data_IF_326955895128
#
_entry.id   IF_326955895128
#
_cell.length_a   1.000
_cell.length_b   1.000
_cell.length_c   1.000
_cell.angle_alpha   90.00
_cell.angle_beta   90.00
_cell.angle_gamma   90.00
#
_symmetry.space_group_name_H-M   'P 1'
#
loop_
_entity.id
_entity.type
_entity.pdbx_description
1 polymer ?
#
# COMPACT_ATOMS: atom_id res chain seq x y z
N UNK A 1 4.79 -1.95 0.08
CA UNK A 1 4.99 -1.41 -1.36
C UNK A 1 5.75 -2.66 -1.62
N UNK A 2 7.01 -3.16 -1.42
CA UNK A 2 7.92 -3.91 -2.02
C UNK A 2 7.95 -5.73 -1.52
N UNK A 3 8.14 -6.48 -2.00
CA UNK A 3 8.11 -7.73 -1.65
C UNK A 3 9.73 -8.27 -2.18
N UNK A 4 9.94 -7.63 -2.86
CA UNK A 4 11.58 -8.02 -3.22
C UNK A 4 12.51 -7.26 -2.52
N UNK A 5 13.52 -7.94 -2.05
CA UNK A 5 14.45 -6.79 -1.40
C UNK A 5 15.37 -5.66 -2.57
N UNK A 6 15.35 -6.59 -3.89
CA UNK A 6 16.63 -5.57 -5.17
C UNK A 6 15.29 -4.89 -4.93
N UNK A 7 13.92 -4.41 -5.01
CA UNK A 7 13.00 -3.43 -5.42
C UNK A 7 13.17 -2.27 -4.52
N UNK A 8 13.29 -2.72 -3.04
CA UNK A 8 13.38 -2.28 -1.64
C UNK A 8 14.26 -1.04 -2.03
N UNK A 9 15.61 -1.95 -2.11
CA UNK A 9 16.75 -1.59 -2.13
C UNK A 9 16.76 -0.15 -3.65
N UNK A 10 16.42 -0.78 -4.19
CA UNK A 10 16.27 0.19 -5.81
C UNK A 10 15.53 1.32 -5.71
N UNK A 11 14.42 0.96 -5.10
CA UNK A 11 13.47 2.35 -5.30
C UNK A 11 13.23 3.45 -3.98
N UNK A 12 13.75 2.75 -2.74
CA UNK A 12 13.83 3.00 -1.53
C UNK A 12 14.75 2.88 -0.43
N UNK A 13 16.44 2.68 -0.97
CA UNK A 13 17.35 2.52 -0.11
C UNK A 13 16.95 1.14 1.14
N UNK A 14 16.03 0.56 0.75
CA UNK A 14 15.15 0.47 2.58
C UNK A 14 15.11 -1.40 1.85
N UNK A 15 16.27 -2.39 1.66
CA UNK A 15 16.76 -3.65 1.62
C UNK A 15 16.03 -4.08 2.80
N UNK A 16 15.81 -4.20 4.06
CA UNK A 16 14.85 -5.21 5.04
C UNK A 16 12.90 -4.62 4.76
N UNK A 17 12.92 -3.55 4.29
CA UNK A 17 11.58 -3.21 4.13
C UNK A 17 10.68 -4.12 4.46
N UNK A 18 10.48 -5.08 3.60
CA UNK A 18 9.85 -6.50 3.60
C UNK A 18 9.45 -7.14 5.37
N UNK A 19 10.58 -7.17 5.79
CA UNK A 19 10.62 -7.45 7.10
C UNK A 19 9.87 -6.80 7.90
N UNK A 20 10.87 -5.69 8.32
CA UNK A 20 9.98 -4.45 8.99
C UNK A 20 8.35 -4.20 8.69
N UNK A 21 8.17 -4.77 7.43
CA UNK A 21 6.71 -4.34 7.45
C UNK A 21 6.01 -5.90 7.48
N UNK A 22 6.26 -6.66 7.89
CA UNK A 22 5.43 -7.60 8.30
C UNK A 22 5.40 -8.14 9.96
N UNK A 23 6.74 -7.45 10.36
CA UNK A 23 6.80 -7.58 12.06
C UNK A 23 5.77 -6.04 12.48
N UNK A 24 5.50 -5.69 11.45
CA UNK A 24 5.04 -4.18 12.13
C UNK A 24 3.68 -4.69 11.95
N UNK A 25 3.23 -5.23 10.80
CA UNK A 25 1.72 -5.55 10.90
C UNK A 25 1.32 -6.32 11.60
N UNK A 26 1.80 -7.45 12.18
CA UNK A 26 1.65 -8.79 13.25
C UNK A 26 1.49 -7.91 14.37
N UNK A 27 2.51 -7.20 14.76
CA UNK A 27 1.86 -6.09 16.32
C UNK A 27 0.83 -5.62 16.12
N UNK A 28 0.38 -4.68 14.68
CA UNK A 28 -0.71 -4.02 14.81
C UNK A 28 -1.74 -4.38 14.92
N UNK A 29 -1.78 -6.12 14.22
CA UNK A 29 -2.96 -6.82 14.45
C UNK A 29 -3.30 -7.54 15.68
N UNK A 30 -2.29 -7.76 16.16
CA UNK A 30 -2.43 -8.23 17.69
C UNK A 30 -2.78 -7.25 19.24
N UNK A 31 -2.46 -5.98 18.19
CA UNK A 31 -2.78 -5.12 19.33
C UNK A 31 -4.00 -4.60 19.20
N UNK A 32 -5.29 -4.56 18.11
CA UNK A 32 -6.37 -3.80 18.19
C UNK A 32 -7.22 -5.43 17.53
N UNK A 33 -6.78 -6.18 17.14
CA UNK A 33 -7.77 -7.31 16.97
C UNK A 33 -8.62 -7.61 15.41
N UNK A 34 -9.49 -7.87 15.56
CA UNK A 34 -10.60 -7.75 14.45
C UNK A 34 -11.25 -6.35 14.37
N UNK A 35 -11.58 -6.57 13.02
CA UNK A 35 -12.53 -5.02 12.62
C UNK A 35 -13.73 -5.11 13.35
N UNK A 36 -13.92 -3.99 13.97
CA UNK A 36 -15.33 -3.83 15.06
C UNK A 36 -15.70 -2.43 14.44
N UNK A 37 -16.98 -2.72 13.61
CA UNK A 37 -17.66 -1.18 13.35
C UNK A 37 -19.00 -0.43 14.51
N UNK A 38 -19.58 0.23 14.19
CA UNK A 38 -20.41 0.89 15.06
C UNK A 38 -21.88 0.75 14.45
N UNK A 39 -22.98 1.12 14.79
CA UNK A 39 -24.40 0.91 14.34
C UNK A 39 -24.37 1.82 12.63
N UNK A 40 -23.50 2.70 12.67
CA UNK A 40 -23.82 3.08 11.33
C UNK A 40 -22.87 2.77 10.07
N UNK A 41 -21.85 1.61 10.61
CA UNK A 41 -21.49 0.73 9.79
C UNK A 41 -19.92 1.42 9.53
N UNK A 42 -19.48 2.59 10.22
CA UNK A 42 -17.98 3.17 10.30
C UNK A 42 -17.08 1.92 11.35
N UNK A 43 -15.68 1.95 10.86
CA UNK A 43 -14.84 1.64 11.32
C UNK A 43 -14.25 1.61 12.78
N UNK A 44 -14.47 1.44 14.16
CA UNK A 44 -13.85 2.32 15.37
C UNK A 44 -12.77 1.37 15.21
N UNK A 45 -12.36 0.00 14.97
CA UNK A 45 -10.93 -0.71 15.43
C UNK A 45 -10.78 -1.53 14.20
N UNK A 46 -9.51 -1.60 14.19
CA UNK A 46 -8.93 -2.81 12.94
C UNK A 46 -7.76 -2.62 12.43
N UNK A 47 -7.47 -3.53 11.39
CA UNK A 47 -6.11 -2.74 10.62
C UNK A 47 -7.09 -2.84 9.41
N UNK A 48 -6.28 -1.81 8.77
CA UNK A 48 -6.22 -1.19 7.34
C UNK A 48 -5.03 -1.46 6.59
N UNK A 49 -4.73 -2.25 5.78
CA UNK A 49 -3.74 -2.60 4.99
C UNK A 49 -3.38 -2.02 3.92
N UNK A 50 -3.09 -0.39 3.25
CA UNK A 50 -2.93 -0.02 2.18
C UNK A 50 -1.85 -0.21 1.31
N UNK A 51 -2.19 -0.91 0.16
CA UNK A 51 -0.96 -1.45 -0.52
C UNK A 51 -1.19 -0.27 -1.58
N UNK A 52 -0.03 0.77 -2.20
CA UNK A 52 -0.50 1.43 -3.71
C UNK A 52 0.79 0.32 -5.10
N UNK A 53 -0.36 -0.15 -5.65
CA UNK A 53 0.55 -0.79 -6.47
C UNK A 53 1.74 0.50 -7.80
N UNK A 54 2.89 -0.10 -7.88
CA UNK A 54 3.50 1.05 -8.23
C UNK A 54 3.59 0.16 -9.50
N UNK A 55 4.45 1.24 -10.80
CA UNK A 55 4.26 0.80 -12.52
C UNK A 55 5.19 -0.50 -12.42
N UNK A 56 4.79 -1.44 -13.17
CA UNK A 56 5.65 -2.32 -13.36
C UNK A 56 5.78 -3.56 -12.42
N UNK A 57 5.52 -3.29 -11.20
CA UNK A 57 5.69 -3.94 -10.43
C UNK A 57 4.32 -5.29 -9.91
N UNK A 58 3.53 -5.42 -10.44
CA UNK A 58 2.19 -5.73 -10.45
C UNK A 58 2.73 -7.91 -9.94
N UNK A 59 3.76 -8.14 -10.94
CA UNK A 59 3.88 -9.49 -9.99
C UNK A 59 4.40 -9.75 -8.47
N UNK A 60 5.07 -8.31 -7.93
CA UNK A 60 4.92 -8.42 -6.37
C UNK A 60 3.28 -7.82 -5.71
N UNK A 61 3.32 -6.83 -6.17
CA UNK A 61 1.83 -6.74 -5.58
C UNK A 61 0.63 -7.78 -5.62
N UNK A 62 0.76 -8.83 -6.32
CA UNK A 62 -0.01 -9.98 -6.16
C UNK A 62 0.41 -11.28 -5.29
N UNK A 63 1.97 -11.26 -4.94
CA UNK A 63 2.59 -11.50 -3.93
C UNK A 63 2.03 -11.21 -2.73
N UNK A 64 2.28 -9.67 -2.20
CA UNK A 64 1.88 -8.84 -0.99
C UNK A 64 0.35 -9.23 -1.16
N UNK A 65 -0.70 -9.30 -1.93
CA UNK A 65 -2.03 -9.32 -1.38
C UNK A 65 -2.04 -11.11 -1.14
N UNK A 66 -1.47 -11.93 -1.56
CA UNK A 66 -1.19 -13.24 -1.52
C UNK A 66 -1.26 -13.59 -0.10
N UNK A 67 -0.05 -12.96 0.25
CA UNK A 67 0.45 -12.97 1.49
C UNK A 67 -0.48 -12.49 2.53
N UNK A 68 -1.11 -11.15 2.34
CA UNK A 68 -1.95 -10.80 3.31
C UNK A 68 -3.00 -11.35 3.57
N UNK A 69 -3.78 -12.03 2.54
CA UNK A 69 -5.16 -13.13 2.49
C UNK A 69 -4.90 -14.22 3.17
N UNK A 70 -3.56 -15.15 2.84
CA UNK A 70 -3.12 -16.17 3.25
C UNK A 70 -2.96 -15.95 4.98
N UNK A 71 -2.31 -15.39 5.45
CA UNK A 71 -1.77 -15.22 6.62
C UNK A 71 -2.43 -14.12 7.61
N UNK A 72 -3.79 -13.26 7.33
CA UNK A 72 -4.54 -12.60 7.98
C UNK A 72 -6.34 -12.69 7.24
N UNK A 73 -6.58 -13.83 6.34
CA UNK A 73 -7.96 -13.99 5.64
C UNK A 73 -8.50 -12.09 5.20
N UNK A 74 -9.33 -12.45 6.32
CA UNK A 74 -10.24 -11.41 6.40
C UNK A 74 -10.67 -10.83 8.13
N UNK A 75 -9.25 -11.01 9.09
CA UNK A 75 -9.41 -10.42 10.21
C UNK A 75 -8.76 -8.87 9.72
N UNK A 76 -8.39 -8.18 8.45
CA UNK A 76 -7.48 -7.13 8.04
C UNK A 76 -8.38 -7.00 6.66
N UNK A 77 -8.46 -5.37 6.91
CA UNK A 77 -9.02 -4.97 5.48
C UNK A 77 -7.54 -4.48 4.19
N UNK A 78 -8.00 -4.68 3.27
CA UNK A 78 -6.92 -4.79 1.89
C UNK A 78 -7.32 -3.40 1.10
N UNK A 79 -6.87 -2.55 1.30
CA UNK A 79 -6.98 -0.80 0.28
C UNK A 79 -5.82 -1.26 -0.82
N UNK A 80 -6.57 -1.44 -1.87
CA UNK A 80 -5.29 -1.82 -3.46
C UNK A 80 -5.69 -0.03 -3.97
N UNK A 81 -4.49 0.77 -4.09
CA UNK A 81 -4.53 2.37 -4.61
C UNK A 81 -3.45 2.05 -6.14
N UNK A 82 -4.04 2.91 -6.69
CA UNK A 82 -3.47 2.87 -8.09
C UNK A 82 -3.01 4.47 -8.35
N UNK A 83 -2.68 5.36 -7.39
CA UNK A 83 -2.51 6.58 -7.61
C UNK A 83 -0.92 7.00 -7.00
N UNK A 84 -0.04 6.49 -7.93
CA UNK A 84 0.87 6.74 -8.20
C UNK A 84 1.24 7.86 -8.73
N UNK A 85 2.17 8.70 -8.21
CA UNK A 85 3.09 10.00 -9.38
C UNK A 85 3.83 9.99 -9.23
N UNK A 86 4.36 9.80 -10.84
CA UNK A 86 6.14 9.95 -10.83
C UNK A 86 6.34 11.37 -10.17
N UNK A 87 7.89 11.02 -9.75
CA UNK A 87 8.29 12.38 -9.63
C UNK A 87 9.42 12.81 -10.31
N UNK A 88 10.33 13.50 -10.13
CA UNK A 88 11.30 13.76 -10.69
C UNK A 88 12.16 12.81 -10.54
N UNK A 89 13.67 12.42 -10.90
CA UNK A 89 15.02 11.91 -10.97
C UNK A 89 14.62 10.44 -10.06
N UNK A 90 13.15 9.69 -10.22
CA UNK A 90 12.98 8.70 -10.21
C UNK A 90 13.39 6.97 -11.09
N UNK A 91 14.09 5.86 -10.51
CA UNK A 91 14.32 5.16 -11.70
C UNK A 91 13.45 4.79 -12.99
N UNK A 92 13.73 4.56 -14.15
CA UNK A 92 12.79 4.54 -15.40
C UNK A 92 11.55 3.58 -15.06
N UNK A 93 11.52 2.23 -14.22
CA UNK A 93 10.33 1.67 -14.18
C UNK A 93 9.21 2.65 -13.60
N UNK A 94 9.89 3.79 -12.38
CA UNK A 94 9.09 4.48 -11.78
C UNK A 94 8.35 5.97 -12.58
N UNK A 95 9.09 6.30 -13.92
CA UNK A 95 8.74 7.77 -14.21
C UNK A 95 7.89 7.45 -15.39
N UNK A 96 6.79 6.85 -15.23
CA UNK A 96 5.27 6.27 -15.35
C UNK A 96 4.22 6.44 -14.45
N UNK A 97 3.33 6.87 -14.82
CA UNK A 97 1.77 6.20 -13.95
C UNK A 97 1.83 4.82 -13.67
N UNK A 98 1.12 4.01 -12.93
CA UNK A 98 0.30 2.36 -13.00
C UNK A 98 -0.67 2.48 -14.23
N UNK A 99 -0.30 1.84 -15.07
CA UNK A 99 -1.71 1.79 -16.17
C UNK A 99 -2.88 0.90 -15.71
N UNK A 100 -3.98 1.71 -16.11
CA UNK A 100 -5.33 0.96 -15.84
C UNK A 100 -5.22 -0.57 -16.01
N UNK A 101 -4.94 -1.42 -16.75
CA UNK A 101 -5.12 -2.53 -16.97
C UNK A 101 -4.10 -3.28 -15.92
N UNK A 102 -2.86 -2.83 -15.52
CA UNK A 102 -1.73 -3.66 -13.85
C UNK A 102 -3.23 -3.28 -13.32
N UNK A 103 -3.56 -2.18 -13.02
CA UNK A 103 -4.53 -2.13 -11.81
C UNK A 103 -5.97 -3.42 -11.42
N UNK A 104 -6.30 -3.66 -12.75
CA UNK A 104 -7.60 -4.31 -12.94
C UNK A 104 -6.97 -5.82 -12.73
N UNK A 105 -5.73 -6.03 -13.07
CA UNK A 105 -5.37 -7.38 -13.27
C UNK A 105 -5.01 -7.47 -11.63
N UNK A 106 -4.44 -6.60 -10.38
CA UNK A 106 -4.31 -6.88 -9.63
C UNK A 106 -5.79 -7.15 -8.77
N UNK A 107 -6.63 -5.83 -9.04
CA UNK A 107 -8.05 -6.06 -8.75
C UNK A 107 -9.00 -7.53 -9.02
N UNK A 108 -8.68 -7.70 -9.92
CA UNK A 108 -9.31 -8.98 -9.94
C UNK A 108 -8.72 -10.63 -9.39
N UNK A 109 -7.46 -10.29 -9.29
CA UNK A 109 -6.53 -11.79 -8.91
C UNK A 109 -6.81 -11.53 -7.12
N UNK A 110 -7.37 -10.14 -6.57
CA UNK A 110 -7.61 -10.06 -5.44
C UNK A 110 -9.03 -10.64 -5.19
N UNK A 111 -10.19 -10.36 -6.32
CA UNK A 111 -11.02 -11.55 -5.62
C UNK A 111 -11.16 -12.58 -6.17
N UNK A 112 -10.54 -12.95 -7.03
CA UNK A 112 -9.87 -14.78 -7.14
C UNK A 112 -9.56 -15.42 -6.21
N UNK A 113 -8.75 -14.27 -5.42
CA UNK A 113 -8.19 -15.03 -4.01
C UNK A 113 -9.25 -15.00 -3.12
N UNK A 114 -10.48 -14.57 -3.06
CA UNK A 114 -11.33 -14.90 -1.71
C UNK A 114 -11.35 -13.34 -1.07
N UNK A 115 -11.00 -12.34 -1.24
CA UNK A 115 -10.72 -11.25 -0.36
C UNK A 115 -12.12 -10.25 -1.18
N UNK A 116 -13.13 -10.82 0.46
CA UNK A 116 -14.05 -9.96 0.41
C UNK A 116 -14.22 -8.30 1.69
N UNK A 117 -12.73 -8.07 2.13
CA UNK A 117 -12.91 -7.02 2.94
C UNK A 117 -11.52 -6.40 2.30
N UNK A 118 -12.16 -5.15 1.43
CA UNK A 118 -11.30 -4.37 0.39
C UNK A 118 -11.92 -3.16 0.27
N UNK A 119 -10.94 -2.78 0.00
CA UNK A 119 -11.41 -0.73 -0.95
C UNK A 119 -10.23 -0.99 -2.22
N UNK A 120 -11.25 -0.59 -3.57
CA UNK A 120 -10.66 -0.38 -4.54
C UNK A 120 -11.10 1.45 -4.61
N UNK A 121 -9.91 1.81 -5.44
CA UNK A 121 -9.80 3.00 -5.57
C UNK A 121 -10.74 3.24 -7.24
N UNK A 122 -11.49 4.02 -7.75
CA UNK A 122 -12.33 4.42 -8.77
C UNK A 122 -10.79 5.24 -9.66
N UNK A 123 -10.80 5.02 -10.84
CA UNK A 123 -9.93 6.29 -11.71
C UNK A 123 -10.15 7.12 -11.65
N UNK A 124 -9.23 8.33 -11.80
CA UNK A 124 -9.38 9.80 -11.71
C UNK A 124 -8.59 10.41 -10.36
N UNK A 125 -8.00 10.01 -9.37
CA UNK A 125 -7.90 10.44 -7.95
C UNK A 125 -6.38 10.30 -7.93
N UNK A 126 -5.35 10.44 -8.42
CA UNK A 126 -3.83 10.17 -8.79
C UNK A 126 -3.32 11.71 -9.31
N UNK A 127 -3.88 12.92 -8.55
CA UNK A 127 -3.87 14.33 -8.47
C UNK A 127 -2.19 14.79 -7.88
N UNK A 128 -1.51 15.41 -8.50
CA UNK A 128 -0.59 15.99 -8.06
C UNK A 128 -0.45 16.56 -6.87
N UNK A 129 -1.71 17.97 -7.18
CA UNK A 129 -1.79 18.77 -6.14
C UNK A 129 -2.18 17.76 -4.79
N UNK A 130 -2.32 16.52 -4.32
CA UNK A 130 -2.39 15.93 -3.24
C UNK A 130 -1.24 15.61 -2.72
N UNK A 131 0.30 16.20 -2.98
CA UNK A 131 1.45 15.51 -2.41
C UNK A 131 1.85 17.29 -2.36
N UNK A 132 1.99 17.54 -1.09
CA UNK A 132 2.55 18.92 -0.26
C UNK A 132 4.14 18.76 -0.84
N UNK A 133 4.72 19.96 -0.81
CA UNK A 133 6.34 20.58 -1.18
C UNK A 133 6.54 19.95 0.18
N UNK A 134 7.64 19.00 0.10
CA UNK A 134 8.40 18.92 0.81
C UNK A 134 9.58 19.97 1.46
N UNK A 135 9.27 20.68 1.63
CA UNK A 135 9.91 21.51 2.56
C UNK A 135 10.22 22.06 3.89
N UNK A 136 9.92 21.37 4.66
CA UNK A 136 10.23 21.33 5.90
C UNK A 136 9.45 22.22 6.71
N UNK A 137 8.43 22.60 5.79
CA UNK A 137 7.82 23.70 6.50
C UNK A 137 6.57 22.83 8.01
N UNK A 138 6.92 23.52 9.03
CA UNK A 138 6.57 22.75 10.23
C UNK A 138 7.52 22.02 10.74
N UNK A 139 8.87 22.05 10.56
CA UNK A 139 9.95 21.15 11.48
C UNK A 139 10.55 22.46 11.87
N UNK A 140 10.71 22.32 13.21
CA UNK A 140 11.70 23.04 13.91
C UNK A 140 13.17 22.70 13.45
N UNK A 141 14.43 23.50 13.19
CA UNK A 141 15.27 23.56 13.47
C UNK A 141 15.83 22.87 14.41
N UNK A 142 16.63 22.20 14.63
CA UNK A 142 17.44 21.54 15.49
C UNK A 142 18.16 22.45 16.41
N UNK A 143 17.70 22.74 17.33
CA UNK A 143 18.41 24.01 17.95
C UNK A 143 19.99 23.55 18.35
N UNK A 144 20.44 24.25 18.12
CA UNK A 144 22.29 23.76 18.27
C UNK A 144 22.74 23.95 20.22
#
# INVERSE_FOLDING_TARGET
>A
KYWKETSAQAYSDAPDYRRWAMEALEEMVLQVGDPVFDGDGMLQSGVIVRHLLLPGQLAEAKRIVRYLYHTYGNHIYISLMNQYTPMPDVPAPLQRRVHRREYEQLVNYALDLGVEQGFVQESGTAEQSFIPAFDYEGVDEPTE
#
